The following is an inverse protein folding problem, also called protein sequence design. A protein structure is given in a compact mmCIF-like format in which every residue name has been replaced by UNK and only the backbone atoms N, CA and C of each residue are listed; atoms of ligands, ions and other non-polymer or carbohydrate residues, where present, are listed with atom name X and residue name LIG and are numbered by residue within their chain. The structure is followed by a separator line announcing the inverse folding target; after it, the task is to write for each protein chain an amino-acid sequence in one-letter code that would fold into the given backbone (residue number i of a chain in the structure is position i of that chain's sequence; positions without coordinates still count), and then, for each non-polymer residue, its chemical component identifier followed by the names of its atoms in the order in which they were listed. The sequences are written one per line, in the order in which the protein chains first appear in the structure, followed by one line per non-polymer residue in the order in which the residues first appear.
data_IF_769936844694
#
_entry.id   IF_769936844694
#
_cell.length_a   1.000
_cell.length_b   1.000
_cell.length_c   1.000
_cell.angle_alpha   90.00
_cell.angle_beta   90.00
_cell.angle_gamma   90.00
#
_symmetry.space_group_name_H-M   'P 1'
#
loop_
_entity.id
_entity.type
_entity.pdbx_description
1 polymer ?
#
# COMPACT_ATOMS: atom_id res chain seq x y z
N UNK A 1 12.60 -21.12 19.05
CA UNK A 1 13.90 -20.52 17.77
C UNK A 1 14.23 -19.29 18.29
N UNK A 2 13.97 -18.51 18.79
CA UNK A 2 14.51 -17.23 19.14
C UNK A 2 16.09 -17.61 20.11
N UNK A 3 15.27 -18.26 21.07
CA UNK A 3 16.43 -18.53 22.46
C UNK A 3 17.28 -19.64 21.96
N UNK A 4 17.34 -20.04 20.44
CA UNK A 4 18.26 -21.15 20.29
C UNK A 4 19.57 -20.34 19.64
N UNK A 5 19.11 -19.07 18.76
CA UNK A 5 19.70 -18.12 18.27
C UNK A 5 20.53 -17.51 19.30
N UNK A 6 19.82 -16.99 20.82
CA UNK A 6 20.50 -16.37 21.52
C UNK A 6 21.37 -17.13 22.70
N UNK A 7 20.93 -18.44 22.59
CA UNK A 7 22.14 -19.18 23.39
C UNK A 7 23.11 -19.24 22.34
N UNK A 8 23.51 -19.39 21.52
CA UNK A 8 24.65 -19.15 20.24
C UNK A 8 25.43 -17.61 20.72
N UNK A 9 25.17 -17.06 21.44
CA UNK A 9 25.76 -15.51 21.49
C UNK A 9 25.60 -14.75 19.90
N UNK A 10 24.58 -15.06 19.32
CA UNK A 10 23.94 -14.75 18.26
C UNK A 10 22.52 -13.34 18.17
N UNK A 11 22.65 -12.30 17.45
CA UNK A 11 20.90 -11.91 17.53
C UNK A 11 20.29 -12.65 17.37
N UNK A 12 19.71 -12.77 18.30
CA UNK A 12 17.54 -13.06 17.78
C UNK A 12 17.58 -13.05 16.82
N UNK A 13 16.55 -14.00 15.68
CA UNK A 13 15.88 -13.75 14.65
C UNK A 13 14.81 -12.29 14.87
N UNK A 14 14.54 -11.63 15.73
CA UNK A 14 13.94 -9.71 15.78
C UNK A 14 15.45 -9.58 15.65
N UNK A 15 16.30 -9.39 15.78
CA UNK A 15 17.98 -8.79 15.60
C UNK A 15 18.84 -8.62 14.21
N UNK A 16 18.21 -10.14 13.77
CA UNK A 16 18.53 -10.20 12.51
C UNK A 16 18.16 -9.50 11.41
N UNK A 17 16.49 -9.81 11.68
CA UNK A 17 15.64 -9.03 10.79
C UNK A 17 15.60 -7.96 10.72
N UNK A 18 15.86 -7.25 12.08
CA UNK A 18 15.81 -5.44 12.23
C UNK A 18 17.22 -5.10 11.31
N UNK A 19 18.58 -5.56 11.39
CA UNK A 19 19.32 -5.49 11.15
C UNK A 19 19.79 -5.49 9.33
N UNK A 20 18.77 -6.51 8.93
CA UNK A 20 18.27 -6.96 7.70
C UNK A 20 17.47 -5.51 7.12
N UNK A 21 16.46 -5.48 7.73
CA UNK A 21 15.65 -4.34 7.22
C UNK A 21 15.95 -3.24 7.45
N UNK A 22 17.14 -2.37 8.01
CA UNK A 22 17.61 -1.38 8.43
C UNK A 22 18.80 -1.11 7.32
N UNK A 23 19.43 -1.96 6.48
CA UNK A 23 20.85 -1.83 5.75
C UNK A 23 20.03 -1.89 4.63
N UNK A 24 18.92 -3.11 4.10
CA UNK A 24 18.37 -3.13 3.25
C UNK A 24 17.31 -2.58 2.50
N UNK A 25 16.93 -1.05 2.78
CA UNK A 25 16.23 -0.28 2.40
C UNK A 25 16.93 0.55 0.76
N UNK A 26 16.89 -0.37 -0.32
CA UNK A 26 17.45 0.04 -1.70
C UNK A 26 19.08 0.27 -1.63
N UNK A 27 19.71 0.76 -0.73
CA UNK A 27 20.49 1.17 -0.77
C UNK A 27 22.08 0.26 -1.37
N UNK A 28 22.01 -1.37 -0.68
CA UNK A 28 22.49 -2.44 -1.05
C UNK A 28 22.47 -2.76 -2.33
N UNK A 29 21.30 -2.20 -3.21
CA UNK A 29 21.20 -2.74 -4.48
C UNK A 29 21.89 -1.56 -5.50
N UNK A 30 22.44 -0.19 -4.70
CA UNK A 30 23.16 0.36 -5.50
C UNK A 30 24.69 0.36 -5.48
N UNK A 31 25.01 -0.24 -4.48
CA UNK A 31 26.31 -0.58 -3.92
C UNK A 31 26.93 -1.09 -5.55
N UNK A 32 26.40 -1.96 -6.15
CA UNK A 32 26.93 -2.60 -7.66
C UNK A 32 27.14 -1.39 -8.90
N UNK A 33 25.88 -0.27 -8.20
CA UNK A 33 25.93 1.00 -9.17
C UNK A 33 27.20 1.78 -9.39
N UNK A 34 27.27 2.00 -7.78
CA UNK A 34 28.66 2.76 -7.27
C UNK A 34 29.92 2.29 -8.31
N UNK A 35 29.90 0.63 -8.36
CA UNK A 35 31.04 -0.22 -8.46
C UNK A 35 31.32 0.16 -10.25
N UNK A 36 30.11 0.07 -11.03
CA UNK A 36 29.83 -0.32 -12.44
C UNK A 36 29.88 1.11 -12.78
N UNK A 37 29.33 2.22 -12.54
CA UNK A 37 29.82 4.03 -12.69
C UNK A 37 31.19 4.49 -12.45
N UNK A 38 31.66 4.16 -11.16
CA UNK A 38 33.25 3.81 -10.68
C UNK A 38 34.08 3.64 -11.66
N UNK A 39 33.68 2.29 -12.20
CA UNK A 39 34.94 1.66 -13.34
C UNK A 39 34.75 2.68 -14.57
N UNK A 40 33.37 2.78 -15.19
CA UNK A 40 33.27 3.56 -16.16
C UNK A 40 33.68 5.24 -16.02
N UNK A 41 33.27 5.66 -15.85
CA UNK A 41 33.29 7.06 -15.63
C UNK A 41 34.12 7.61 -14.47
N UNK A 42 34.75 7.05 -13.61
CA UNK A 42 35.79 7.25 -12.23
C UNK A 42 34.64 7.42 -10.89
N UNK A 43 35.50 7.02 -9.49
CA UNK A 43 34.81 7.02 -8.71
C UNK A 43 34.14 8.30 -8.02
N UNK A 44 34.44 9.44 -8.13
CA UNK A 44 34.45 10.87 -7.62
C UNK A 44 32.11 10.66 -8.69
N UNK A 45 32.72 10.35 -10.01
CA UNK A 45 31.65 10.44 -10.65
C UNK A 45 30.96 9.76 -10.11
N UNK A 46 30.82 8.31 -9.76
CA UNK A 46 30.17 7.21 -9.10
C UNK A 46 29.44 7.57 -7.58
N UNK A 47 30.04 8.85 -6.97
CA UNK A 47 29.47 9.33 -5.68
C UNK A 47 28.66 10.18 -6.01
N UNK A 48 28.93 11.31 -6.69
CA UNK A 48 28.23 12.34 -7.14
C UNK A 48 26.94 11.59 -7.91
N UNK A 49 27.09 10.81 -9.04
CA UNK A 49 25.92 10.08 -9.28
C UNK A 49 25.25 9.53 -8.23
N UNK A 50 25.54 8.99 -7.13
CA UNK A 50 24.68 8.48 -6.29
C UNK A 50 23.98 9.47 -5.22
N UNK A 51 24.66 10.77 -5.15
CA UNK A 51 24.23 11.80 -4.23
C UNK A 51 23.01 11.98 -5.03
N UNK A 52 22.96 12.69 -6.89
CA UNK A 52 22.35 12.90 -7.28
C UNK A 52 20.46 12.12 -7.39
N UNK A 53 21.37 11.00 -7.22
CA UNK A 53 19.88 10.00 -7.48
C UNK A 53 19.40 9.64 -6.30
N UNK A 54 20.15 9.86 -5.15
CA UNK A 54 18.94 10.25 -3.96
C UNK A 54 18.32 11.46 -3.43
N UNK A 55 18.59 12.82 -4.54
CA UNK A 55 18.45 13.94 -4.10
C UNK A 55 16.95 13.83 -5.17
N UNK A 56 16.79 12.96 -5.91
CA UNK A 56 15.91 12.78 -6.91
C UNK A 56 15.10 12.00 -6.71
N UNK A 57 14.94 11.06 -5.84
CA UNK A 57 13.81 10.10 -5.03
C UNK A 57 14.18 8.80 -5.60
N UNK A 58 15.49 8.74 -6.35
CA UNK A 58 15.97 7.23 -7.19
C UNK A 58 15.15 6.26 -6.42
N UNK A 59 15.93 6.22 -5.15
CA UNK A 59 15.88 5.08 -4.05
C UNK A 59 13.82 4.40 -3.88
N UNK A 60 13.54 5.83 -3.83
CA UNK A 60 11.53 5.63 -3.77
C UNK A 60 11.16 5.01 -5.37
N UNK A 61 11.66 5.42 -5.96
CA UNK A 61 10.92 5.20 -7.51
C UNK A 61 11.42 3.87 -7.93
N UNK A 62 12.95 3.08 -7.53
CA UNK A 62 13.18 1.65 -7.79
C UNK A 62 12.16 1.04 -6.40
N UNK A 63 11.90 1.41 -4.98
CA UNK A 63 11.19 0.49 -4.47
C UNK A 63 9.54 0.49 -4.73
N UNK A 64 9.05 1.36 -5.28
CA UNK A 64 8.11 1.81 -5.71
C UNK A 64 8.16 0.37 -7.17
N UNK A 65 8.47 0.34 -8.41
CA UNK A 65 8.94 -0.31 -9.15
C UNK A 65 9.17 -1.58 -8.86
N UNK A 66 9.77 -2.08 -8.17
CA UNK A 66 9.88 -3.26 -7.41
C UNK A 66 8.57 -3.84 -6.39
N UNK A 67 7.83 -2.87 -5.82
CA UNK A 67 6.89 -3.20 -5.66
C UNK A 67 5.87 -3.65 -6.91
N UNK A 68 5.58 -3.08 -7.81
CA UNK A 68 4.93 -3.46 -9.20
C UNK A 68 5.07 -4.93 -9.32
N UNK A 69 6.49 -5.42 -9.81
CA UNK A 69 6.76 -6.17 -10.39
C UNK A 69 6.56 -7.15 -9.19
N UNK A 70 6.78 -7.03 -7.90
CA UNK A 70 6.63 -8.38 -7.19
C UNK A 70 5.34 -8.59 -7.10
N UNK A 71 4.04 -7.75 -7.01
CA UNK A 71 2.75 -7.87 -7.46
C UNK A 71 2.18 -9.01 -8.56
N UNK A 72 2.50 -8.74 -9.35
CA UNK A 72 2.30 -9.18 -10.69
C UNK A 72 2.51 -10.18 -11.21
N UNK A 73 4.42 -10.66 -10.70
CA UNK A 73 4.80 -12.41 -10.95
C UNK A 73 4.42 -13.08 -8.99
N UNK A 74 3.81 -12.34 -8.07
CA UNK A 74 2.71 -13.38 -7.28
C UNK A 74 1.76 -13.71 -7.64
N UNK A 75 1.29 -12.60 -8.35
CA UNK A 75 -0.12 -12.79 -8.90
C UNK A 75 -0.03 -14.23 -9.96
N UNK A 76 0.85 -13.65 -11.24
CA UNK A 76 1.20 -15.05 -11.71
C UNK A 76 1.60 -16.27 -11.56
N UNK A 77 2.38 -16.26 -10.68
CA UNK A 77 2.96 -17.23 -9.78
C UNK A 77 1.83 -18.41 -9.76
N UNK A 78 0.83 -17.80 -8.26
CA UNK A 78 -0.06 -18.59 -8.05
C UNK A 78 -1.28 -18.68 -8.87
N UNK A 79 -2.01 -17.83 -9.55
CA UNK A 79 -2.74 -17.53 -10.45
C UNK A 79 -2.54 -17.73 -11.88
N UNK A 80 -1.79 -17.88 -12.62
CA UNK A 80 -1.60 -18.25 -14.36
C UNK A 80 -2.10 -16.78 -14.31
N UNK A 81 -2.18 -17.14 -15.98
CA UNK A 81 -2.67 -15.44 -16.55
C UNK A 81 -1.61 -14.32 -16.84
N UNK A 82 -0.94 -14.21 -17.30
CA UNK A 82 -0.14 -13.27 -17.85
C UNK A 82 -0.81 -12.42 -18.97
N UNK A 83 -0.95 -11.11 -17.93
CA UNK A 83 -1.97 -10.20 -18.60
C UNK A 83 -0.59 -9.04 -18.80
N UNK A 84 -0.53 -8.95 -20.02
CA UNK A 84 0.41 -7.38 -20.47
C UNK A 84 -0.67 -5.99 -20.11
N UNK A 85 0.11 -5.61 -19.52
CA UNK A 85 -0.10 -4.39 -19.24
C UNK A 85 0.21 -3.25 -19.56
N UNK A 86 -0.43 -2.83 -20.57
CA UNK A 86 1.10 -1.48 -20.87
C UNK A 86 1.54 -0.24 -20.13
N UNK A 87 2.67 -0.71 -19.75
CA UNK A 87 3.29 0.49 -19.30
C UNK A 87 3.67 1.64 -19.98
N UNK A 88 3.60 2.64 -20.43
CA UNK A 88 3.40 3.98 -21.20
C UNK A 88 5.02 3.48 -21.32
N UNK A 89 5.92 3.75 -22.81
CA UNK A 89 6.90 3.53 -22.80
C UNK A 89 7.33 4.90 -22.60
N UNK A 90 8.25 5.83 -21.50
CA UNK A 90 9.07 6.67 -21.09
C UNK A 90 7.84 7.35 -20.17
N UNK A 91 8.49 8.15 -18.86
CA UNK A 91 7.93 9.04 -17.92
C UNK A 91 6.88 9.56 -18.99
N UNK A 92 5.61 9.76 -18.47
CA UNK A 92 4.49 10.82 -19.20
C UNK A 92 4.12 11.53 -18.11
N UNK A 93 4.73 12.29 -19.43
CA UNK A 93 5.27 14.45 -19.19
C UNK A 93 4.11 15.00 -18.97
N UNK A 94 2.67 14.04 -18.92
CA UNK A 94 1.15 14.20 -18.55
C UNK A 94 0.90 14.24 -17.46
N UNK A 95 0.13 14.78 -16.62
CA UNK A 95 -0.40 14.94 -15.66
C UNK A 95 -1.63 13.75 -15.42
N UNK A 96 -1.56 13.02 -14.87
CA UNK A 96 -2.52 11.69 -14.66
C UNK A 96 -3.34 11.87 -13.59
N UNK A 97 -4.78 11.74 -13.75
CA UNK A 97 -5.81 12.03 -12.62
C UNK A 97 -5.75 10.60 -11.89
N UNK A 98 -6.14 11.45 -10.19
CA UNK A 98 -6.60 10.39 -9.16
C UNK A 98 -6.92 9.25 -9.40
N UNK A 99 -8.14 8.87 -9.74
CA UNK A 99 -8.74 8.42 -10.19
C UNK A 99 -7.92 6.79 -11.24
N UNK A 100 -7.32 7.52 -12.21
CA UNK A 100 -6.87 6.62 -12.81
C UNK A 100 -5.15 6.01 -11.87
N UNK A 101 -4.92 6.97 -11.49
CA UNK A 101 -3.31 6.12 -10.14
C UNK A 101 -4.40 5.18 -9.46
N UNK A 102 -5.46 5.46 -8.88
CA UNK A 102 -5.83 4.64 -8.37
C UNK A 102 -6.26 3.58 -9.18
N UNK A 103 -6.91 3.12 -10.28
CA UNK A 103 -7.20 2.38 -10.57
C UNK A 103 -6.23 1.61 -11.46
N UNK A 104 -4.77 1.92 -11.39
CA UNK A 104 -3.78 1.04 -11.71
C UNK A 104 -2.60 0.76 -10.55
N UNK A 105 -2.92 1.72 -9.27
CA UNK A 105 -1.94 1.07 -7.85
C UNK A 105 -2.52 0.90 -6.87
N UNK A 106 -3.77 0.24 -7.09
CA UNK A 106 -5.42 -0.14 -5.84
C UNK A 106 -4.47 -1.51 -5.15
N UNK A 107 -4.43 -2.60 -6.06
CA UNK A 107 -4.11 -3.70 -5.35
C UNK A 107 -2.40 -4.16 -5.63
N UNK A 108 -1.93 -3.19 -6.63
CA UNK A 108 -0.41 -3.61 -6.40
C UNK A 108 0.21 -3.11 -5.11
N UNK A 109 0.20 -1.75 -4.67
CA UNK A 109 0.62 -0.47 -3.94
C UNK A 109 -0.69 -0.30 -2.84
N UNK A 110 -1.61 0.47 -3.19
CA UNK A 110 -2.37 0.97 -2.08
C UNK A 110 -3.04 0.30 -0.94
N UNK A 111 -3.99 -0.94 -1.46
CA UNK A 111 -4.23 -1.80 -0.26
C UNK A 111 -2.78 -2.41 0.54
N UNK A 112 -1.65 -3.00 -0.28
CA UNK A 112 -0.88 -3.26 0.49
C UNK A 112 0.39 -2.43 1.21
N UNK A 113 0.12 -1.18 1.30
CA UNK A 113 1.24 0.11 1.50
C UNK A 113 -0.02 0.22 3.13
N UNK A 114 -1.27 0.52 2.78
CA UNK A 114 -2.35 0.58 3.75
C UNK A 114 -2.18 -0.24 5.40
N UNK A 115 -2.76 -1.74 4.33
CA UNK A 115 -2.05 -2.98 5.80
C UNK A 115 -1.08 -2.52 6.49
N UNK A 116 0.39 -2.47 5.71
CA UNK A 116 1.41 -2.33 5.94
C UNK A 116 1.34 -1.44 7.02
N UNK A 117 1.45 -0.03 6.94
CA UNK A 117 0.84 0.88 7.58
C UNK A 117 0.07 0.67 8.99
N UNK A 118 -1.01 0.16 8.72
CA UNK A 118 -1.68 -0.75 9.81
C UNK A 118 -0.83 -1.91 11.11
N UNK A 119 -0.23 -2.58 10.18
CA UNK A 119 0.26 -3.69 10.83
C UNK A 119 1.52 -3.14 11.70
N UNK A 120 2.21 -2.03 11.35
CA UNK A 120 3.11 -1.46 11.66
C UNK A 120 2.43 -0.27 12.96
N UNK A 121 1.30 0.34 13.03
CA UNK A 121 0.72 0.95 13.98
C UNK A 121 0.48 -0.38 14.76
N UNK A 122 -0.02 -1.68 14.68
CA UNK A 122 -0.42 -2.26 15.58
C UNK A 122 0.97 -3.42 16.33
N UNK A 123 1.94 -3.42 15.63
CA UNK A 123 3.17 -3.61 16.18
C UNK A 123 3.75 -2.52 17.08
N UNK A 124 3.73 -1.48 16.54
CA UNK A 124 4.15 -0.19 17.84
C UNK A 124 2.87 0.08 18.97
N UNK A 125 1.63 -0.52 18.99
CA UNK A 125 0.91 -0.59 19.85
C UNK A 125 0.87 -1.82 21.08
N UNK A 126 1.19 -2.91 20.44
CA UNK A 126 1.02 -4.33 21.05
C UNK A 126 2.50 -5.09 20.98
N UNK A 127 3.61 -4.41 20.59
CA UNK A 127 4.68 -5.11 20.39
C UNK A 127 5.68 -4.74 21.55
N UNK A 128 6.68 -5.50 21.88
CA UNK A 128 7.21 -5.09 22.99
C UNK A 128 8.81 -5.05 22.29
N UNK A 129 9.03 -3.63 22.71
CA UNK A 129 10.47 -3.26 22.05
C UNK A 129 11.93 -3.31 22.43
N UNK A 130 11.89 -4.56 23.75
CA UNK A 130 13.08 -4.64 24.35
C UNK A 130 13.83 -4.99 23.54
N UNK A 131 14.82 -4.36 23.18
CA UNK A 131 16.64 -4.51 23.09
C UNK A 131 17.24 -5.46 24.14
N UNK A 132 16.65 -6.42 24.76
CA UNK A 132 17.72 -7.16 25.75
C UNK A 132 17.15 -8.66 25.97
N UNK A 133 17.98 -9.45 26.23
CA UNK A 133 17.13 -10.66 27.26
C UNK A 133 17.10 -10.84 28.46
N UNK A 134 16.60 -9.90 29.34
CA UNK A 134 17.45 -9.42 30.47
C UNK A 134 16.60 -10.91 31.06
N UNK A 135 17.23 -11.41 32.13
CA UNK A 135 17.07 -12.31 32.84
C UNK A 135 17.91 -12.45 34.26
N UNK A 136 17.29 -12.37 35.52
CA UNK A 136 18.20 -12.90 36.93
C UNK A 136 19.37 -13.98 36.80
N UNK A 137 19.20 -14.88 35.85
CA UNK A 137 20.24 -15.77 35.59
C UNK A 137 21.10 -15.36 34.89
N UNK A 138 21.25 -14.60 33.89
CA UNK A 138 22.68 -13.48 33.58
C UNK A 138 23.57 -13.24 34.55
N UNK A 139 23.20 -12.97 36.28
CA UNK A 139 23.77 -12.97 37.06
C UNK A 139 23.78 -13.78 38.32
N UNK A 140 23.54 -14.70 37.97
CA UNK A 140 22.99 -15.62 38.49
C UNK A 140 23.98 -15.80 39.68
N UNK A 141 25.42 -15.97 39.76
CA UNK A 141 26.41 -15.72 40.94
C UNK A 141 26.59 -14.52 41.94
N UNK A 142 25.92 -13.76 41.19
CA UNK A 142 25.52 -12.49 42.05
C UNK A 142 24.32 -12.35 42.72
N UNK A 143 23.32 -13.09 42.55
CA UNK A 143 22.30 -13.88 43.36
C UNK A 143 21.95 -15.01 44.39
N UNK A 144 23.68 -15.35 44.33
CA UNK A 144 23.95 -16.61 44.45
C UNK A 144 22.42 -17.56 44.78
N UNK A 145 22.70 -17.95 43.30
CA UNK A 145 21.17 -18.75 42.80
C UNK A 145 20.00 -18.39 43.69
N UNK A 146 19.67 -17.79 44.26
CA UNK A 146 18.08 -17.35 44.57
C UNK A 146 17.26 -16.09 43.64
N UNK A 147 16.51 -16.57 43.27
CA UNK A 147 15.63 -15.93 42.54
C UNK A 147 15.38 -14.41 43.10
N UNK A 148 16.02 -13.39 42.52
CA UNK A 148 15.65 -12.32 43.25
C UNK A 148 14.03 -11.82 42.61
N UNK A 149 13.52 -10.18 43.50
CA UNK A 149 12.71 -9.66 43.05
C UNK A 149 12.90 -8.84 41.42
N UNK A 150 11.59 -9.06 40.74
CA UNK A 150 11.57 -8.67 39.35
C UNK A 150 12.05 -7.38 38.77
N UNK A 151 12.15 -6.30 40.12
CA UNK A 151 12.50 -5.13 39.82
C UNK A 151 13.78 -4.62 40.29
N UNK A 152 14.30 -5.58 40.75
CA UNK A 152 15.87 -5.62 41.25
C UNK A 152 16.91 -6.01 40.13
N UNK A 153 16.61 -7.25 40.12
CA UNK A 153 17.64 -8.16 38.73
C UNK A 153 17.11 -7.14 37.11
N UNK A 154 16.14 -6.52 37.06
CA UNK A 154 15.87 -5.73 35.57
C UNK A 154 16.50 -4.26 35.71
N UNK A 155 16.64 -3.79 37.28
CA UNK A 155 17.16 -2.12 37.14
C UNK A 155 18.89 -2.53 36.93
N UNK A 156 19.31 -3.99 37.28
CA UNK A 156 20.59 -4.43 37.31
C UNK A 156 21.18 -4.89 35.92
N UNK A 157 20.06 -5.18 35.31
CA UNK A 157 20.58 -5.85 33.99
C UNK A 157 21.07 -4.58 33.23
N UNK A 158 20.02 -3.83 32.89
CA UNK A 158 20.07 -2.32 32.58
C UNK A 158 21.32 -2.06 32.80
N UNK A 159 21.66 -1.43 33.94
CA UNK A 159 22.71 -0.95 34.19
C UNK A 159 24.29 -1.63 33.85
N UNK A 160 23.85 -2.71 34.06
CA UNK A 160 25.56 -3.18 34.15
C UNK A 160 25.39 -3.84 32.35
N UNK A 161 24.56 -4.20 31.39
CA UNK A 161 24.62 -4.43 30.09
C UNK A 161 24.35 -3.34 29.40
N UNK A 162 24.83 -2.16 29.71
CA UNK A 162 23.82 -0.97 28.69
C UNK A 162 24.41 -1.21 27.54
N UNK A 163 25.43 -2.13 26.95
CA UNK A 163 26.47 -1.56 25.47
C UNK A 163 24.86 -2.82 24.74
N UNK A 164 24.06 -4.01 25.46
CA UNK A 164 23.58 -5.01 25.01
C UNK A 164 22.26 -4.78 24.87
N UNK A 165 21.83 -3.99 26.17
CA UNK A 165 20.68 -3.91 26.67
C UNK A 165 19.91 -2.40 26.87
N UNK A 166 19.14 -1.92 26.20
CA UNK A 166 18.68 -0.80 26.38
C UNK A 166 17.21 -0.53 26.85
N UNK A 167 16.84 0.54 27.28
CA UNK A 167 15.65 0.47 28.25
C UNK A 167 14.69 0.43 27.33
N UNK A 168 13.38 0.03 27.40
CA UNK A 168 12.28 0.15 26.15
C UNK A 168 11.84 1.03 26.18
N UNK A 169 12.34 1.85 25.28
CA UNK A 169 11.62 3.46 25.15
C UNK A 169 10.97 3.28 23.69
N UNK A 170 9.50 4.77 23.41
CA UNK A 170 9.25 4.76 22.25
C UNK A 170 10.47 4.59 21.01
N UNK A 171 11.39 4.84 21.31
CA UNK A 171 12.75 5.10 19.94
C UNK A 171 13.20 4.03 20.04
N UNK A 172 13.06 2.89 20.80
CA UNK A 172 13.34 1.57 20.36
C UNK A 172 12.44 0.78 18.75
N UNK A 173 11.14 1.34 18.76
CA UNK A 173 10.26 1.16 17.75
C UNK A 173 10.37 1.65 16.32
N UNK A 174 10.59 3.48 16.50
CA UNK A 174 10.75 3.87 15.07
C UNK A 174 12.26 3.30 15.05
N UNK A 175 13.40 2.77 15.64
CA UNK A 175 14.74 2.24 14.28
C UNK A 175 14.58 0.93 14.36
N UNK A 176 13.47 0.03 14.72
CA UNK A 176 13.12 -1.29 14.29
C UNK A 176 12.19 -1.12 13.45
N UNK A 177 11.58 -0.42 12.57
CA UNK A 177 10.69 -0.40 11.90
C UNK A 177 10.60 0.98 11.07
N UNK A 178 11.57 1.38 11.19
CA UNK A 178 11.59 2.92 9.97
C UNK A 178 11.51 2.27 8.21
N UNK A 179 12.53 1.78 8.10
CA UNK A 179 12.24 0.99 7.04
C UNK A 179 11.25 0.62 6.00
N UNK A 180 10.38 -0.20 7.42
CA UNK A 180 9.15 -0.60 6.92
C UNK A 180 8.21 0.22 6.09
N UNK A 181 8.13 1.55 7.52
CA UNK A 181 7.48 2.52 7.34
C UNK A 181 7.58 3.52 6.14
N UNK A 182 8.78 3.56 5.59
CA UNK A 182 9.59 3.61 4.42
C UNK A 182 8.88 3.27 2.77
N UNK A 183 9.09 1.52 3.17
CA UNK A 183 8.42 0.96 2.13
C UNK A 183 6.82 1.57 1.92
N UNK A 184 5.93 1.50 3.57
CA UNK A 184 4.77 1.36 3.33
C UNK A 184 4.83 3.03 2.63
N UNK A 185 5.32 4.01 2.97
CA UNK A 185 5.34 5.47 2.58
C UNK A 185 5.05 5.51 0.73
N UNK A 186 6.63 4.68 0.79
CA UNK A 186 6.71 4.38 -0.59
C UNK A 186 5.74 4.06 -1.70
N UNK A 187 5.32 2.87 -1.08
CA UNK A 187 3.84 2.22 -2.12
C UNK A 187 2.58 3.37 -2.76
N UNK A 188 2.51 3.94 -1.02
CA UNK A 188 1.01 4.75 -1.13
C UNK A 188 1.18 6.45 -2.11
N UNK A 189 2.63 6.92 -1.80
CA UNK A 189 2.56 8.30 -2.25
C UNK A 189 3.54 8.04 -3.55
N UNK A 190 4.26 7.18 -3.67
CA UNK A 190 4.95 7.28 -4.49
C UNK A 190 4.20 7.78 -5.83
N UNK A 191 3.42 7.40 -6.30
CA UNK A 191 2.70 8.03 -7.75
C UNK A 191 2.39 9.28 -8.09
N UNK A 192 2.30 9.91 -6.77
CA UNK A 192 1.94 11.13 -6.89
C UNK A 192 3.46 11.81 -6.40
N UNK A 193 4.39 12.17 -6.09
CA UNK A 193 5.33 12.66 -6.37
C UNK A 193 5.75 12.33 -7.80
N UNK A 194 5.66 11.48 -8.67
CA UNK A 194 6.40 10.91 -9.48
C UNK A 194 4.86 11.86 -11.18
N UNK A 195 4.05 11.66 -10.48
CA UNK A 195 2.83 12.09 -11.23
C UNK A 195 2.51 14.34 -11.60
N UNK A 196 3.62 14.81 -12.67
CA UNK A 196 3.27 15.80 -12.75
C UNK A 196 2.09 16.97 -12.12
N UNK A 197 2.11 18.17 -11.60
CA UNK A 197 1.32 18.68 -11.12
C UNK A 197 0.10 18.26 -9.78
N UNK A 198 0.95 17.09 -9.19
CA UNK A 198 -0.03 16.64 -8.70
C UNK A 198 -0.22 17.13 -7.31
N UNK A 199 0.52 17.82 -6.11
CA UNK A 199 0.43 19.31 -5.45
C UNK A 199 0.00 20.54 -5.93
N UNK A 200 -0.82 20.48 -7.14
CA UNK A 200 -1.32 21.34 -7.26
C UNK A 200 -3.10 21.86 -7.09
N UNK A 201 -3.08 22.82 -6.40
CA UNK A 201 -4.66 22.66 -5.87
C UNK A 201 -5.69 22.46 -6.33
N UNK A 202 -5.81 23.58 -7.31
CA UNK A 202 -6.79 23.54 -8.21
C UNK A 202 -7.50 22.24 -8.98
N UNK A 203 -5.90 21.64 -9.49
CA UNK A 203 -5.97 20.14 -10.00
C UNK A 203 -6.53 19.31 -9.44
N UNK A 204 -5.64 19.00 -8.03
CA UNK A 204 -5.76 18.17 -7.31
C UNK A 204 -7.14 18.20 -6.77
N UNK A 205 -7.77 19.12 -6.55
CA UNK A 205 -9.34 18.95 -6.02
C UNK A 205 -10.71 18.62 -7.08
N UNK A 206 -10.16 19.28 -8.27
CA UNK A 206 -10.75 18.20 -9.54
C UNK A 206 -10.99 16.88 -9.93
N UNK A 207 -9.21 16.35 -9.63
CA UNK A 207 -8.99 15.36 -9.57
C UNK A 207 -9.56 14.27 -8.49
N UNK A 208 -9.71 14.84 -7.29
CA UNK A 208 -10.18 14.18 -5.86
C UNK A 208 -11.46 14.54 -6.39
N UNK A 209 -12.35 15.23 -6.70
CA UNK A 209 -13.87 15.28 -6.83
C UNK A 209 -14.29 14.12 -8.08
N UNK A 210 -13.34 13.80 -9.20
CA UNK A 210 -13.53 13.30 -10.21
C UNK A 210 -13.55 11.74 -9.35
N UNK A 211 -12.48 11.10 -8.87
CA UNK A 211 -12.57 10.23 -8.33
C UNK A 211 -14.02 9.69 -7.19
N UNK A 212 -13.76 10.50 -6.39
CA UNK A 212 -15.49 10.78 -5.56
C UNK A 212 -16.60 10.59 -6.20
N UNK A 213 -16.69 10.89 -7.45
CA UNK A 213 -17.58 10.50 -8.36
C UNK A 213 -17.64 8.64 -9.10
N UNK A 214 -16.05 8.69 -9.22
CA UNK A 214 -15.88 7.31 -10.08
C UNK A 214 -16.61 6.22 -9.17
N UNK A 215 -16.16 6.76 -7.44
CA UNK A 215 -16.18 5.57 -6.65
C UNK A 215 -18.00 5.42 -6.44
N UNK A 216 -18.70 6.43 -6.77
CA UNK A 216 -20.46 6.13 -6.75
C UNK A 216 -21.42 5.76 -8.00
N UNK A 217 -20.49 5.60 -9.02
CA UNK A 217 -20.88 4.62 -10.42
C UNK A 217 -20.58 3.42 -10.13
N UNK A 218 -21.95 2.93 -10.90
CA UNK A 218 -22.42 1.54 -10.85
C UNK A 218 -22.60 1.23 -12.12
N UNK A 219 -22.38 1.72 -13.47
CA UNK A 219 -22.67 0.65 -14.34
C UNK A 219 -21.81 -0.02 -14.41
N UNK A 220 -22.38 -1.10 -15.51
CA UNK A 220 -21.17 -1.90 -16.09
C UNK A 220 -20.12 -1.29 -16.83
N UNK A 221 -19.77 -0.36 -17.22
CA UNK A 221 -18.66 0.04 -18.07
C UNK A 221 -17.43 0.32 -16.91
N UNK A 222 -16.45 -0.40 -17.76
CA UNK A 222 -14.70 -0.21 -17.07
C UNK A 222 -14.79 0.83 -16.55
N UNK A 223 -15.24 2.32 -17.03
CA UNK A 223 -15.08 3.59 -16.10
C UNK A 223 -15.57 3.99 -15.21
N UNK A 224 -16.71 2.43 -14.53
CA UNK A 224 -16.90 2.89 -13.03
C UNK A 224 -16.51 2.47 -12.07
N UNK A 225 -16.67 2.33 -10.92
CA UNK A 225 -15.70 1.73 -9.99
C UNK A 225 -16.29 0.37 -9.92
N UNK A 226 -17.33 0.00 -10.08
CA UNK A 226 -17.82 -1.81 -9.76
C UNK A 226 -16.96 -2.04 -11.08
N UNK A 227 -17.22 -1.64 -12.62
CA UNK A 227 -16.91 -2.39 -13.44
C UNK A 227 -15.58 -2.51 -12.86
N UNK A 228 -14.49 -1.77 -12.91
CA UNK A 228 -12.92 -1.70 -12.63
C UNK A 228 -12.80 -2.47 -11.53
N UNK A 229 -13.69 -2.60 -10.57
CA UNK A 229 -13.47 -3.59 -9.49
C UNK A 229 -13.70 -5.00 -10.16
N UNK A 230 -14.78 -4.74 -11.24
CA UNK A 230 -15.08 -6.60 -11.46
C UNK A 230 -14.22 -6.92 -12.42
N UNK A 231 -13.29 -6.12 -12.78
CA UNK A 231 -12.34 -6.43 -14.11
C UNK A 231 -10.84 -6.68 -13.43
N UNK A 232 -10.67 -6.33 -12.47
CA UNK A 232 -9.10 -6.19 -11.70
C UNK A 232 -9.17 -7.79 -11.48
N UNK A 233 -10.53 -7.94 -10.81
CA UNK A 233 -10.47 -9.14 -10.03
C UNK A 233 -10.96 -10.61 -10.87
N UNK A 234 -11.46 -10.55 -12.10
CA UNK A 234 -11.38 -11.06 -13.44
C UNK A 234 -10.29 -12.39 -13.21
N UNK A 235 -9.35 -12.45 -12.98
CA UNK A 235 -8.41 -13.54 -13.06
C UNK A 235 -8.64 -14.30 -11.90
N UNK A 236 -9.55 -14.53 -10.84
CA UNK A 236 -9.98 -15.33 -9.69
C UNK A 236 -11.16 -16.29 -10.31
N UNK A 237 -11.48 -15.93 -11.62
CA UNK A 237 -12.44 -16.96 -12.08
C UNK A 237 -11.76 -17.99 -13.07
N UNK A 238 -10.60 -17.51 -13.79
CA UNK A 238 -9.81 -18.70 -14.04
C UNK A 238 -8.89 -19.49 -12.98
N UNK A 239 -8.43 -19.26 -12.11
CA UNK A 239 -7.41 -19.44 -11.08
C UNK A 239 -7.86 -21.21 -10.64
N UNK A 240 -6.99 -21.78 -10.12
CA UNK A 240 -7.69 -23.05 -9.76
C UNK A 240 -7.36 -23.08 -7.97
N UNK A 241 -8.40 -24.21 -7.43
CA UNK A 241 -8.92 -24.28 -6.20
C UNK A 241 -7.52 -24.17 -5.21
N UNK A 242 -6.65 -24.57 -5.76
CA UNK A 242 -5.37 -24.45 -4.69
C UNK A 242 -5.03 -23.30 -5.15
N UNK A 243 -5.07 -22.53 -6.05
CA UNK A 243 -4.52 -21.47 -5.85
C UNK A 243 -5.57 -20.49 -4.83
N UNK A 244 -6.98 -20.91 -4.93
CA UNK A 244 -8.18 -20.14 -4.05
C UNK A 244 -7.73 -20.28 -2.55
N UNK A 245 -7.11 -21.45 -2.50
CA UNK A 245 -7.17 -21.97 -1.04
C UNK A 245 -5.53 -20.82 -0.42
N UNK A 246 -4.41 -21.14 -1.07
CA UNK A 246 -3.20 -20.30 -0.59
C UNK A 246 -3.76 -18.58 -0.90
N UNK A 247 -4.59 -18.41 -1.32
CA UNK A 247 -4.77 -17.14 -1.38
C UNK A 247 -5.50 -16.50 -0.31
N UNK A 248 -6.91 -17.88 0.19
CA UNK A 248 -7.42 -17.81 1.57
C UNK A 248 -6.97 -17.97 2.42
N UNK A 249 -5.55 -18.78 2.62
CA UNK A 249 -4.79 -19.16 3.72
C UNK A 249 -3.94 -17.68 4.09
N UNK A 250 -3.31 -17.15 3.02
CA UNK A 250 -2.53 -15.67 3.37
C UNK A 250 -3.45 -14.85 3.59
N UNK A 251 -5.00 -14.80 3.28
CA UNK A 251 -5.32 -13.77 3.98
C UNK A 251 -6.29 -13.78 5.44
N UNK A 252 -6.28 -15.31 6.19
CA UNK A 252 -6.73 -15.87 7.13
C UNK A 252 -5.48 -15.07 8.10
N UNK A 253 -4.36 -14.39 7.76
CA UNK A 253 -3.51 -13.66 8.89
C UNK A 253 -4.55 -12.30 9.87
N UNK A 254 -5.32 -11.63 8.36
CA UNK A 254 -6.07 -10.94 9.58
C UNK A 254 -6.88 -11.51 10.68
N UNK A 255 -7.68 -12.15 10.15
CA UNK A 255 -8.63 -12.96 11.47
C UNK A 255 -7.39 -13.04 12.59
N UNK A 256 -6.53 -13.77 12.36
CA UNK A 256 -5.73 -14.17 13.24
C UNK A 256 -5.36 -13.08 14.46
N UNK A 257 -4.71 -12.00 13.91
CA UNK A 257 -4.19 -10.27 14.14
C UNK A 257 -6.05 -10.31 15.13
N UNK A 258 -7.00 -9.99 14.60
CA UNK A 258 -8.18 -9.86 15.06
C UNK A 258 -8.24 -10.52 16.54
N UNK A 259 -8.13 -11.57 16.08
CA UNK A 259 -8.29 -12.70 17.33
C UNK A 259 -7.23 -12.55 18.41
N UNK A 260 -5.80 -12.15 18.16
CA UNK A 260 -4.95 -11.73 19.11
C UNK A 260 -5.16 -10.52 19.79
N UNK A 261 -5.83 -9.37 19.14
CA UNK A 261 -5.95 -8.50 19.57
C UNK A 261 -7.46 -8.31 20.62
N UNK A 262 -8.29 -9.38 20.13
CA UNK A 262 -9.36 -9.55 21.09
C UNK A 262 -9.17 -10.48 22.32
N UNK A 263 -8.18 -11.38 22.62
CA UNK A 263 -7.49 -12.06 23.34
C UNK A 263 -6.99 -11.34 24.83
N UNK A 264 -5.96 -9.96 24.15
CA UNK A 264 -5.25 -8.90 24.78
C UNK A 264 -6.39 -8.12 25.48
N UNK A 265 -7.13 -7.36 24.67
CA UNK A 265 -8.33 -6.63 25.20
C UNK A 265 -9.45 -8.14 26.83
N UNK A 266 -9.55 -8.56 26.05
CA UNK A 266 -10.42 -9.85 27.15
C UNK A 266 -9.36 -9.94 28.35
N UNK A 267 -8.02 -10.24 27.91
CA UNK A 267 -7.30 -10.47 29.27
C UNK A 267 -7.04 -9.16 29.97
N UNK A 268 -7.21 -7.95 29.42
CA UNK A 268 -7.14 -6.33 30.28
C UNK A 268 -8.42 -6.30 30.78
N UNK A 269 -9.18 -6.25 30.26
CA UNK A 269 -10.42 -6.54 31.09
C UNK A 269 -10.67 -7.32 32.25
N UNK A 270 -10.84 -8.53 32.10
CA UNK A 270 -11.05 -9.42 33.34
C UNK A 270 -10.12 -9.55 34.22
N UNK A 271 -8.81 -9.42 33.75
CA UNK A 271 -7.69 -10.04 34.59
C UNK A 271 -6.51 -8.83 35.40
N UNK A 272 -6.18 -7.99 34.05
CA UNK A 272 -5.18 -7.14 34.09
C UNK A 272 -5.78 -6.17 35.16
N UNK A 273 -7.12 -5.09 34.66
CA UNK A 273 -7.42 -4.08 35.38
C UNK A 273 -8.19 -4.42 36.85
N UNK A 274 -8.55 -5.49 36.81
CA UNK A 274 -9.09 -5.58 37.91
C UNK A 274 -7.89 -6.43 39.15
N UNK A 275 -6.83 -6.42 38.88
CA UNK A 275 -5.55 -7.06 39.20
C UNK A 275 -6.10 -8.80 40.10
N UNK A 276 -7.03 -9.32 39.57
CA UNK A 276 -6.99 -10.88 39.30
C UNK A 276 -5.92 -11.41 38.42
N UNK A 277 -5.64 -12.93 39.07
CA UNK A 277 -4.72 -13.75 38.34
C UNK A 277 -5.84 -14.80 37.55
N UNK A 278 -5.16 -15.22 36.75
CA UNK A 278 -5.75 -16.47 35.58
C UNK A 278 -6.04 -17.23 36.43
N UNK A 279 -5.17 -18.10 37.19
CA UNK A 279 -4.76 -18.96 38.69
C UNK A 279 -6.24 -18.77 39.45
N UNK A 280 -6.47 -17.35 40.24
CA UNK A 280 -7.43 -17.53 41.06
C UNK A 280 -8.86 -17.17 40.67
N UNK A 281 -9.03 -17.26 39.25
CA UNK A 281 -10.36 -17.67 38.44
C UNK A 281 -11.00 -18.47 38.21
N UNK A 282 -12.33 -18.91 37.75
CA UNK A 282 -12.70 -19.93 36.97
C UNK A 282 -12.16 -20.53 36.11
N UNK A 283 -11.38 -21.76 36.07
CA UNK A 283 -10.59 -22.15 34.78
C UNK A 283 -11.64 -22.44 33.79
N UNK A 284 -12.56 -22.23 33.20
CA UNK A 284 -13.34 -22.03 32.67
C UNK A 284 -13.35 -21.09 31.43
N UNK A 285 -13.50 -19.46 32.77
CA UNK A 285 -13.54 -18.14 32.15
C UNK A 285 -12.77 -18.15 30.75
N UNK A 286 -11.53 -18.09 30.75
CA UNK A 286 -10.70 -18.32 29.52
C UNK A 286 -11.25 -18.57 28.05
N UNK A 287 -11.89 -20.03 28.33
CA UNK A 287 -12.20 -20.43 27.43
C UNK A 287 -13.71 -19.97 26.62
N UNK A 288 -14.29 -19.53 27.67
CA UNK A 288 -15.40 -18.49 27.30
C UNK A 288 -15.24 -17.75 26.36
N UNK A 289 -14.53 -16.75 27.38
CA UNK A 289 -14.27 -15.56 26.40
C UNK A 289 -13.48 -15.75 24.93
N UNK A 290 -12.38 -16.86 25.21
CA UNK A 290 -11.85 -17.15 23.46
C UNK A 290 -13.14 -17.68 22.76
N UNK A 291 -13.79 -18.28 22.80
CA UNK A 291 -15.24 -18.78 22.02
C UNK A 291 -16.15 -17.77 22.01
N UNK A 292 -16.41 -16.51 22.89
CA UNK A 292 -17.18 -15.44 22.47
C UNK A 292 -17.15 -14.57 20.91
N UNK A 293 -15.63 -14.46 20.45
CA UNK A 293 -15.28 -14.29 19.54
C UNK A 293 -15.70 -14.71 18.31
N UNK A 294 -16.39 -16.50 18.66
CA UNK A 294 -16.89 -17.11 17.19
C UNK A 294 -17.93 -16.55 17.23
N UNK A 295 -18.89 -16.00 18.53
CA UNK A 295 -20.68 -15.73 18.42
C UNK A 295 -20.50 -14.30 18.18
N UNK A 296 -19.29 -13.62 18.06
CA UNK A 296 -20.02 -12.25 17.29
C UNK A 296 -19.24 -11.77 16.02
N UNK A 297 -18.61 -12.87 15.78
CA UNK A 297 -18.44 -12.96 13.81
C UNK A 297 -19.23 -13.91 13.82
N UNK A 298 -20.20 -14.96 14.18
CA UNK A 298 -21.29 -15.40 13.36
C UNK A 298 -23.03 -14.31 13.49
N UNK A 299 -22.80 -13.39 14.35
CA UNK A 299 -24.05 -12.47 14.83
C UNK A 299 -23.42 -11.47 13.70
N UNK A 300 -22.13 -11.05 13.74
CA UNK A 300 -21.82 -9.99 12.31
C UNK A 300 -22.30 -10.55 10.67
N UNK A 301 -21.91 -11.84 10.61
CA UNK A 301 -22.43 -12.31 9.14
C UNK A 301 -23.73 -12.39 9.32
N UNK A 302 -24.87 -12.93 10.55
CA UNK A 302 -26.40 -12.91 10.67
C UNK A 302 -26.51 -11.30 9.69
N UNK A 303 -26.26 -10.57 10.47
CA UNK A 303 -26.59 -8.95 10.47
C UNK A 303 -26.27 -8.41 9.52
N UNK A 304 -24.52 -9.58 8.78
CA UNK A 304 -24.67 -8.67 6.99
C UNK A 304 -25.57 -9.38 5.85
N UNK A 305 -26.11 -10.55 6.41
CA UNK A 305 -26.71 -11.13 5.20
C UNK A 305 -28.43 -10.70 5.01
N UNK A 306 -28.81 -10.22 6.55
CA UNK A 306 -29.92 -9.58 6.58
C UNK A 306 -30.35 -7.96 6.54
N UNK A 307 -29.02 -7.30 6.02
CA UNK A 307 -28.52 -5.48 5.40
C UNK A 307 -28.73 -6.18 4.38
N UNK A 308 -27.96 -6.80 3.74
CA UNK A 308 -28.60 -7.32 1.99
C UNK A 308 -29.56 -7.72 1.66
N UNK A 309 -30.49 -7.82 2.00
CA UNK A 309 -31.73 -8.86 1.96
C UNK A 309 -32.87 -7.57 2.11
N UNK A 310 -32.38 -6.69 2.69
CA UNK A 310 -33.22 -5.45 2.98
C UNK A 310 -32.97 -4.39 2.22
N UNK A 311 -31.76 -4.54 2.06
CA UNK A 311 -30.88 -3.10 1.27
C UNK A 311 -31.81 -3.64 -0.90
N UNK A 312 -31.76 -4.81 -0.98
CA UNK A 312 -32.15 -5.25 -2.36
C UNK A 312 -33.86 -5.03 -2.34
N UNK A 313 -34.33 -5.05 -1.31
CA UNK A 313 -35.92 -4.98 -1.12
C UNK A 313 -36.20 -4.02 -1.67
N UNK A 314 -35.19 -2.91 -0.83
CA UNK A 314 -35.30 -1.46 -0.19
C UNK A 314 -34.73 -0.09 -1.76
N UNK A 315 -34.15 -1.22 -2.90
CA UNK A 315 -33.75 -0.54 -3.88
C UNK A 315 -34.51 0.55 -4.39
N UNK A 316 -35.97 0.36 -4.93
CA UNK A 316 -36.43 0.77 -5.71
C UNK A 316 -36.99 1.72 -4.66
N UNK A 317 -36.56 1.73 -3.16
CA UNK A 317 -37.44 3.17 -2.53
C UNK A 317 -36.30 4.03 -2.20
N UNK A 318 -35.29 4.49 -2.80
CA UNK A 318 -33.92 5.41 -2.36
C UNK A 318 -34.80 6.48 -1.43
N UNK A 319 -35.35 6.97 -1.11
CA UNK A 319 -35.94 8.13 0.24
C UNK A 319 -36.20 7.42 1.33
N UNK A 320 -36.59 6.34 1.32
CA UNK A 320 -36.93 5.69 2.10
C UNK A 320 -35.73 5.16 3.15
N UNK A 321 -34.77 4.46 2.39
CA UNK A 321 -33.59 3.70 2.34
C UNK A 321 -32.54 4.80 3.19
N UNK A 322 -32.71 6.50 2.97
CA UNK A 322 -31.79 7.39 3.21
C UNK A 322 -32.30 7.60 4.78
N UNK A 323 -33.56 7.86 5.35
CA UNK A 323 -34.00 7.87 6.18
C UNK A 323 -33.82 6.96 7.34
N UNK A 324 -34.34 5.79 6.66
CA UNK A 324 -33.71 4.34 7.14
C UNK A 324 -31.99 4.38 7.92
N UNK A 325 -31.30 4.35 7.12
CA UNK A 325 -29.71 4.86 7.36
C UNK A 325 -29.25 5.92 8.20
N UNK A 326 -30.00 7.00 7.63
CA UNK A 326 -30.06 8.50 8.81
C UNK A 326 -30.49 7.86 10.36
N UNK A 327 -31.85 7.06 11.17
CA UNK A 327 -32.21 6.37 11.73
C UNK A 327 -31.00 5.50 12.36
N UNK A 328 -30.32 4.74 11.83
CA UNK A 328 -29.59 3.47 11.76
C UNK A 328 -28.44 4.36 12.38
N UNK A 329 -27.88 5.30 11.73
CA UNK A 329 -26.92 6.19 12.30
C UNK A 329 -27.06 6.76 13.43
N UNK A 330 -28.04 7.45 14.00
CA UNK A 330 -28.69 7.81 15.62
C UNK A 330 -28.60 6.97 16.60
N UNK A 331 -28.98 6.01 16.08
CA UNK A 331 -29.29 4.85 17.37
C UNK A 331 -27.75 4.28 17.42
N UNK A 332 -26.72 4.15 16.46
CA UNK A 332 -25.50 3.90 16.75
C UNK A 332 -24.62 5.13 17.34
N UNK A 333 -24.81 6.11 17.28
CA UNK A 333 -24.21 7.17 17.72
C UNK A 333 -24.72 7.71 19.30
N UNK A 334 -25.76 6.99 19.74
CA UNK A 334 -26.70 6.83 21.25
C UNK A 334 -26.13 5.58 21.81
N UNK A 335 -25.62 4.80 20.95
CA UNK A 335 -25.37 2.93 21.59
C UNK A 335 -23.40 3.79 21.99
N UNK A 336 -23.62 4.13 21.28
CA UNK A 336 -21.42 4.65 20.90
C UNK A 336 -21.18 5.40 22.74
N UNK A 337 -22.41 6.62 22.79
CA UNK A 337 -22.60 7.30 23.30
C UNK A 337 -22.69 6.62 25.13
N UNK A 338 -23.42 6.06 24.69
CA UNK A 338 -24.06 4.77 26.21
C UNK A 338 -22.98 3.93 26.54
N UNK A 339 -22.43 3.48 25.56
CA UNK A 339 -21.36 2.84 26.07
C UNK A 339 -20.19 3.27 27.01
N UNK A 340 -19.95 4.89 26.26
CA UNK A 340 -18.61 5.63 27.23
C UNK A 340 -18.84 5.80 28.15
N UNK A 341 -20.39 5.28 28.77
CA UNK A 341 -20.80 5.18 30.23
C UNK A 341 -19.87 4.47 30.69
N UNK A 342 -19.52 3.32 30.49
CA UNK A 342 -19.21 1.98 31.20
C UNK A 342 -17.88 1.72 30.18
N UNK A 343 -17.65 1.90 29.17
CA UNK A 343 -16.40 0.87 28.73
C UNK A 343 -15.54 2.65 27.90
N UNK A 344 -14.06 2.62 28.30
CA UNK A 344 -13.47 3.87 28.09
C UNK A 344 -13.08 4.03 26.53
N UNK A 345 -12.70 4.89 25.87
CA UNK A 345 -12.79 5.24 24.48
C UNK A 345 -11.75 4.51 23.69
N UNK A 346 -10.49 4.34 24.48
CA UNK A 346 -9.87 3.08 24.06
C UNK A 346 -10.08 1.79 24.03
N UNK A 347 -10.93 1.12 24.74
CA UNK A 347 -11.42 0.18 24.29
C UNK A 347 -12.54 0.06 23.36
N UNK A 348 -12.97 0.86 23.00
CA UNK A 348 -14.47 1.21 22.20
C UNK A 348 -13.06 1.14 20.96
N UNK A 349 -12.64 2.00 20.76
CA UNK A 349 -11.42 2.19 19.08
C UNK A 349 -10.74 0.39 19.41
N UNK A 350 -10.27 -0.16 20.03
CA UNK A 350 -9.91 -1.87 19.73
C UNK A 350 -10.90 -2.34 19.21
N UNK A 351 -12.35 -2.88 19.93
CA UNK A 351 -13.31 -3.26 19.51
C UNK A 351 -13.85 -2.86 17.76
N UNK A 352 -13.79 -1.32 17.52
CA UNK A 352 -13.99 -1.26 16.33
C UNK A 352 -12.50 -1.48 15.24
N UNK A 353 -11.82 -1.38 15.56
CA UNK A 353 -10.76 -2.14 14.68
C UNK A 353 -10.67 -3.91 14.66
N UNK A 354 -11.11 -4.45 15.44
CA UNK A 354 -11.32 -5.59 15.47
C UNK A 354 -12.70 -5.94 14.47
N UNK A 355 -13.60 -5.46 14.47
CA UNK A 355 -14.62 -5.40 13.59
C UNK A 355 -14.23 -5.00 12.16
N UNK A 356 -13.52 -4.19 12.14
CA UNK A 356 -13.02 -3.94 11.08
C UNK A 356 -11.91 -4.51 10.15
N UNK A 357 -10.83 -5.17 10.85
CA UNK A 357 -10.45 -6.78 10.81
C UNK A 357 -11.36 -7.59 10.40
N UNK A 358 -11.96 -8.41 11.03
CA UNK A 358 -12.89 -9.18 10.68
C UNK A 358 -14.10 -8.68 9.34
N UNK A 359 -14.13 -8.08 9.44
CA UNK A 359 -15.43 -7.34 7.99
C UNK A 359 -13.90 -7.32 6.71
N UNK A 360 -12.96 -7.02 6.67
CA UNK A 360 -11.59 -7.10 6.07
C UNK A 360 -11.78 -8.29 5.60
N UNK A 361 -11.06 -9.50 6.21
CA UNK A 361 -10.55 -10.90 6.52
C UNK A 361 -12.07 -11.54 5.55
N UNK A 362 -13.44 -11.13 6.13
CA UNK A 362 -14.51 -12.12 5.54
C UNK A 362 -15.18 -11.22 4.01
N UNK A 363 -14.89 -10.08 3.50
CA UNK A 363 -14.91 -9.68 1.96
C UNK A 363 -13.25 -10.40 1.44
N UNK A 364 -12.54 -10.49 1.76
CA UNK A 364 -10.91 -11.40 1.21
C UNK A 364 -11.17 -12.99 1.13
N UNK A 365 -12.06 -13.55 1.95
CA UNK A 365 -13.03 -15.03 2.04
C UNK A 365 -13.62 -15.16 0.73
N UNK A 366 -14.53 -13.80 0.47
CA UNK A 366 -15.82 -14.39 0.03
C UNK A 366 -14.99 -13.39 -1.87
N UNK A 367 -13.70 -13.06 -1.68
CA UNK A 367 -13.13 -12.91 -3.21
C UNK A 367 -12.76 -14.43 -3.34
N UNK A 368 -11.74 -15.03 -2.25
CA UNK A 368 -11.22 -15.90 -2.91
C UNK A 368 -12.12 -17.49 -2.59
N UNK A 369 -13.68 -17.06 -2.27
CA UNK A 369 -14.78 -17.72 -2.70
C UNK A 369 -15.34 -17.98 -4.13
N UNK A 370 -14.78 -16.98 -4.70
CA UNK A 370 -15.85 -16.02 -6.05
C UNK A 370 -17.05 -15.50 -5.70
N UNK A 371 -17.36 -15.20 -4.68
CA UNK A 371 -18.35 -14.52 -4.01
C UNK A 371 -18.65 -12.71 -4.15
N UNK A 372 -17.50 -12.42 -5.25
CA UNK A 372 -17.55 -11.26 -5.24
C UNK A 372 -18.32 -10.02 -5.81
N UNK A 373 -19.13 -11.26 -6.53
CA UNK A 373 -20.81 -10.47 -6.81
C UNK A 373 -21.77 -9.85 -6.16
N UNK A 374 -21.55 -11.00 -4.80
CA UNK A 374 -22.38 -10.70 -3.48
C UNK A 374 -22.44 -9.30 -3.19
N UNK A 375 -24.08 -8.55 -3.15
CA UNK A 375 -24.17 -7.17 -2.83
C UNK A 375 -23.65 -6.86 -1.32
N UNK A 376 -23.49 -7.59 -0.36
CA UNK A 376 -22.68 -7.50 0.96
C UNK A 376 -21.03 -7.30 0.74
N UNK A 377 -20.16 -8.30 -0.14
CA UNK A 377 -18.90 -8.15 -0.79
C UNK A 377 -18.51 -6.57 -1.42
N UNK A 378 -19.94 -6.82 -2.13
CA UNK A 378 -19.43 -4.91 -2.43
C UNK A 378 -19.53 -3.79 -2.45
N UNK A 379 -20.36 -3.76 -1.20
CA UNK A 379 -20.54 -2.31 -0.16
C UNK A 379 -19.37 -3.05 1.11
N UNK A 380 -19.13 -4.05 1.62
CA UNK A 380 -17.64 -4.21 2.46
C UNK A 380 -16.24 -3.51 1.56
N UNK A 381 -16.24 -3.91 0.13
CA UNK A 381 -15.07 -3.85 -0.94
C UNK A 381 -15.11 -2.17 -1.09
N UNK A 382 -16.59 -1.47 -1.57
CA UNK A 382 -16.53 -0.09 -1.79
C UNK A 382 -16.30 0.60 -0.21
N UNK A 383 -16.97 0.70 0.63
CA UNK A 383 -16.46 1.12 2.24
C UNK A 383 -15.02 1.09 2.47
N UNK A 384 -13.91 0.24 2.43
CA UNK A 384 -12.51 0.00 2.38
C UNK A 384 -12.40 0.70 1.29
N UNK A 385 -12.34 0.90 0.38
CA UNK A 385 -11.95 1.84 -0.80
C UNK A 385 -12.20 3.00 -0.62
N UNK A 386 -13.38 3.84 -0.06
CA UNK A 386 -13.37 4.98 0.24
C UNK A 386 -12.41 5.11 1.76
N UNK A 387 -12.23 4.65 2.55
CA UNK A 387 -11.05 4.45 3.46
C UNK A 387 -9.50 4.78 3.23
N UNK A 388 -9.24 3.65 2.16
CA UNK A 388 -7.99 3.57 1.66
C UNK A 388 -8.12 5.00 0.79
N UNK A 389 -8.85 5.06 0.10
CA UNK A 389 -8.57 6.90 -0.93
C UNK A 389 -8.44 7.71 -0.05
N UNK A 390 -9.35 7.92 1.29
CA UNK A 390 -8.69 9.37 2.05
C UNK A 390 -7.87 9.05 2.87
N UNK A 391 -7.01 7.95 3.26
CA UNK A 391 -5.62 7.58 3.84
C UNK A 391 -4.47 8.08 2.81
N UNK A 392 -4.78 7.55 1.46
CA UNK A 392 -3.92 8.25 0.32
C UNK A 392 -3.67 9.71 -0.40
N UNK A 393 -5.05 9.79 -0.39
CA UNK A 393 -5.35 10.98 -0.96
C UNK A 393 -5.38 12.37 0.23
N UNK A 394 -5.81 12.14 1.63
CA UNK A 394 -5.64 13.07 2.31
C UNK A 394 -4.73 13.78 2.80
N UNK A 395 -3.43 13.06 2.79
CA UNK A 395 -2.21 13.24 3.19
C UNK A 395 -1.50 14.70 2.09
N UNK A 396 -1.98 14.49 0.67
CA UNK A 396 -1.72 15.21 -0.62
C UNK A 396 -2.40 16.16 -0.59
N UNK A 397 -3.84 16.26 -0.40
CA UNK A 397 -4.81 17.13 -0.03
C UNK A 397 -4.12 18.46 1.21
N UNK A 398 -3.32 18.01 2.29
CA UNK A 398 -3.34 18.55 3.28
C UNK A 398 -1.71 19.17 2.86
N UNK A 399 -0.92 18.60 2.41
CA UNK A 399 0.77 19.20 1.68
C UNK A 399 0.39 20.34 1.01
N UNK A 400 -0.80 19.77 -0.21
CA UNK A 400 -0.79 20.85 -1.31
C UNK A 400 -1.75 22.35 -0.47
N UNK A 401 -2.68 21.62 0.40
CA UNK A 401 -3.32 23.18 1.03
C UNK A 401 -1.89 24.17 1.76
N UNK A 402 -1.10 23.52 2.73
CA UNK A 402 -0.22 24.19 3.33
C UNK A 402 0.61 25.05 2.88
N UNK A 403 1.05 24.26 1.96
CA UNK A 403 2.85 23.84 1.32
C UNK A 403 2.60 24.18 -0.29
N UNK A 404 2.37 25.40 -0.90
CA UNK A 404 1.98 25.82 -2.54
C UNK A 404 3.77 25.69 -2.95
N UNK A 405 4.92 25.61 -2.25
CA UNK A 405 5.58 25.51 -2.98
C UNK A 405 6.27 23.89 -2.77
N UNK A 406 5.72 22.74 -2.54
CA UNK A 406 5.79 21.53 -2.88
C UNK A 406 5.77 21.48 -4.26
N UNK A 407 4.76 22.11 -5.04
CA UNK A 407 4.19 22.06 -6.27
C UNK A 407 5.84 22.50 -7.42
N UNK A 408 6.18 23.38 -7.24
CA UNK A 408 7.33 23.79 -8.00
C UNK A 408 8.54 23.21 -7.26
N UNK A 409 8.84 22.97 -6.38
CA UNK A 409 10.00 21.84 -6.15
C UNK A 409 9.58 20.83 -6.83
N UNK A 410 8.43 19.93 -6.86
CA UNK A 410 8.00 18.65 -7.61
C UNK A 410 8.70 18.55 -9.01
N UNK A 411 8.28 20.10 -9.82
CA UNK A 411 8.17 20.08 -11.19
C UNK A 411 10.17 20.34 -11.74
N UNK A 412 10.45 20.58 -10.50
CA UNK A 412 12.41 21.19 -11.00
C UNK A 412 12.47 19.76 -10.72
N UNK A 413 12.00 19.06 -10.05
CA UNK A 413 13.18 17.61 -9.79
C UNK A 413 12.51 16.71 -10.54
N UNK A 414 11.23 16.37 -11.30
CA UNK A 414 11.21 16.07 -12.50
C UNK A 414 11.63 15.82 -13.82
N UNK A 415 11.93 17.00 -14.08
CA UNK A 415 12.20 17.78 -15.52
C UNK A 415 13.84 17.86 -15.07
N UNK A 416 14.63 17.52 -14.43
CA UNK A 416 15.71 17.63 -14.29
C UNK A 416 16.59 16.37 -15.09
N UNK A 417 17.87 16.47 -16.13
CA UNK A 417 18.87 15.27 -16.76
C UNK A 417 19.47 14.75 -15.52
N UNK A 418 19.52 14.86 -14.28
CA UNK A 418 20.20 14.45 -13.11
C UNK A 418 18.71 12.77 -12.78
N UNK A 419 17.60 13.02 -12.88
CA UNK A 419 16.62 12.10 -12.59
C UNK A 419 16.23 11.04 -14.03
N UNK A 420 16.35 11.98 -14.97
CA UNK A 420 16.09 10.90 -16.64
C UNK A 420 17.43 9.94 -16.76
N UNK A 421 18.66 10.41 -16.31
CA UNK A 421 19.87 9.35 -16.40
C UNK A 421 19.55 8.35 -15.00
N UNK A 422 19.44 8.73 -14.48
CA UNK A 422 18.80 7.81 -13.04
C UNK A 422 17.89 6.51 -13.53
N UNK A 423 16.71 7.03 -14.00
CA UNK A 423 16.18 6.03 -15.01
C UNK A 423 16.27 4.96 -15.95
N UNK A 424 17.54 5.64 -16.88
CA UNK A 424 18.21 4.63 -17.85
C UNK A 424 18.99 3.73 -17.13
N UNK A 425 19.68 4.24 -16.26
CA UNK A 425 20.20 3.20 -14.93
C UNK A 425 19.29 2.20 -14.40
N UNK A 426 17.83 2.47 -14.05
CA UNK A 426 16.86 1.17 -13.26
C UNK A 426 16.14 0.71 -14.61
N UNK A 427 16.29 1.15 -15.90
CA UNK A 427 16.09 0.21 -17.28
C UNK A 427 16.86 -0.91 -17.61
N UNK A 428 18.57 -0.74 -17.47
CA UNK A 428 19.73 -1.15 -17.54
C UNK A 428 19.26 -2.75 -15.96
N UNK A 429 18.83 -1.68 -15.09
CA UNK A 429 18.89 -3.00 -13.98
C UNK A 429 18.30 -3.57 -13.88
N UNK A 430 16.64 -3.52 -14.77
CA UNK A 430 15.45 -4.10 -14.98
C UNK A 430 15.59 -5.00 -16.10
N UNK A 431 16.51 -5.20 -16.98
CA UNK A 431 16.23 -6.20 -18.00
C UNK A 431 15.46 -5.40 -18.99
N UNK A 432 15.31 -4.55 -19.16
CA UNK A 432 14.37 -4.07 -20.64
C UNK A 432 15.40 -3.01 -21.17
N UNK A 433 15.55 -4.02 -22.35
CA UNK A 433 16.20 -4.05 -23.46
C UNK A 433 15.88 -2.02 -23.71
N UNK A 434 16.99 -1.43 -23.48
CA UNK A 434 17.65 -0.47 -24.58
C UNK A 434 17.57 -0.86 -25.61
N UNK A 435 16.32 -0.83 -26.83
CA UNK A 435 16.89 -0.67 -27.96
C UNK A 435 17.33 0.62 -28.60
N UNK A 436 18.82 0.57 -28.75
CA UNK A 436 19.51 1.72 -29.23
C UNK A 436 18.19 2.46 -30.33
N UNK A 437 18.37 3.40 -30.31
CA UNK A 437 17.41 4.45 -31.67
C UNK A 437 18.61 4.66 -32.49
N UNK A 438 18.57 3.50 -33.16
CA UNK A 438 19.43 3.89 -34.34
C UNK A 438 19.14 5.27 -35.07
N UNK A 439 19.41 6.59 -34.91
CA UNK A 439 19.33 7.64 -35.43
C UNK A 439 19.38 7.44 -37.09
N UNK A 440 18.21 7.34 -37.85
CA UNK A 440 18.59 7.26 -39.14
C UNK A 440 19.49 8.42 -39.74
N UNK A 441 20.87 8.02 -40.20
CA UNK A 441 21.67 8.73 -40.62
C UNK A 441 21.30 8.59 -41.86
N UNK A 442 21.10 10.40 -41.90
CA UNK A 442 20.17 10.99 -43.38
C UNK A 442 21.04 10.24 -44.52
N UNK A 443 20.02 10.25 -45.61
CA UNK A 443 20.78 9.34 -46.71
C UNK A 443 20.89 11.02 -47.86
N UNK A 444 22.21 10.72 -48.38
CA UNK A 444 22.19 12.30 -48.74
C UNK A 444 21.38 12.61 -50.07
N UNK A 445 20.35 13.48 -50.16
CA UNK A 445 19.71 14.07 -50.89
C UNK A 445 19.78 13.36 -52.69
N UNK A 446 19.19 12.69 -53.12
CA UNK A 446 18.94 13.03 -54.50
C UNK A 446 18.33 13.98 -55.61
N UNK A 447 19.16 14.23 -55.98
CA UNK A 447 18.89 15.75 -56.85
C UNK A 447 17.92 15.39 -57.70
N UNK A 448 16.41 16.26 -58.10
CA UNK A 448 15.63 16.30 -58.80
C UNK A 448 16.05 16.43 -60.33
N UNK A 449 15.65 15.58 -61.07
CA UNK A 449 16.17 15.82 -63.07
C UNK A 449 14.59 17.49 -62.94
N UNK A 450 15.73 18.39 -63.38
CA UNK A 450 14.99 19.73 -64.57
C UNK A 450 14.34 19.58 -65.11
N UNK A 451 12.75 20.00 -65.75
CA UNK A 451 12.12 19.55 -66.57
C UNK A 451 13.09 20.14 -68.13
N UNK A 452 12.99 19.15 -69.02
CA UNK A 452 13.61 19.87 -69.99
C UNK A 452 12.33 20.86 -70.81
N UNK A 453 13.06 22.03 -71.42
CA UNK A 453 12.02 22.61 -72.43
C UNK A 453 12.00 21.86 -73.62
N UNK A 454 10.87 22.21 -74.13
CA UNK A 454 10.65 21.84 -75.46
C UNK A 454 9.89 22.81 -76.21
N UNK A 455 10.63 23.85 -77.14
CA UNK A 455 10.75 24.68 -77.98
C UNK A 455 9.54 23.69 -79.56
N UNK A 456 8.78 24.23 -80.38
CA UNK A 456 8.55 25.42 -80.97
C UNK A 456 7.36 24.81 -82.22
N UNK A 457 6.44 26.37 -81.79
CA UNK A 457 5.98 26.93 -83.19
C UNK A 457 4.43 27.22 -83.56
N UNK A 458 4.81 28.50 -84.35
CA UNK A 458 3.88 29.22 -84.51
C UNK A 458 2.38 29.05 -85.34
N UNK A 459 1.40 29.17 -85.17
CA UNK A 459 0.72 29.88 -86.30
C UNK A 459 -0.99 30.88 -85.92
N UNK A 460 -0.99 32.33 -86.27
CA UNK A 460 -1.94 33.11 -86.31
C UNK A 460 -3.17 32.18 -86.92
N UNK A 461 -4.10 32.03 -86.82
CA UNK A 461 -5.83 32.67 -87.69
C UNK A 461 -6.76 32.97 -86.86
N UNK A 462 -7.34 34.36 -87.58
CA UNK A 462 -8.64 34.77 -86.58
C UNK A 462 -10.11 33.59 -86.80
N UNK A 463 -10.92 33.81 -85.99
CA UNK A 463 -12.60 33.79 -86.42
C UNK A 463 -13.38 32.72 -86.77
N UNK A 464 -14.51 33.04 -86.84
CA UNK A 464 -15.45 31.96 -85.67
C UNK A 464 -16.41 31.12 -86.14
N UNK A 465 -17.45 31.09 -84.62
CA UNK A 465 -18.52 30.13 -84.69
C UNK A 465 -19.13 28.96 -83.78
N UNK A 466 -19.81 28.68 -83.05
CA UNK A 466 -21.10 29.35 -82.97
C UNK A 466 -21.31 28.93 -81.63
N UNK A 467 -22.22 29.44 -80.44
CA UNK A 467 -23.44 28.78 -79.81
C UNK A 467 -23.47 28.48 -78.59
N UNK A 468 -23.84 28.33 -77.36
CA UNK A 468 -24.11 29.10 -76.75
C UNK A 468 -24.76 28.75 -75.23
N UNK A 469 -25.03 29.64 -74.29
CA UNK A 469 -25.06 29.21 -73.23
C UNK A 469 -26.38 28.50 -72.42
N UNK A 470 -26.70 27.82 -71.41
CA UNK A 470 -26.73 28.57 -70.18
C UNK A 470 -26.36 27.50 -69.43
#
# INVERSE_FOLDING_TARGET
MDAFYLQLGRLGISGVLNTSWALQFGFLLVVPVIGVVGVEKGFRHGLSYLFYNVLTLGPLFFTFQMGNRMHYFDRTLIHGGAKYRATGRGFTIKHEKFAELYRFYAFSHFYRGVELMFLLCMFGIYGSFNWCNCSWTIDRMFYNDVEPLPYEWRQRCYANFYQQCVLPTNQNYGIMSYSLWLIAATWVWSPFFFNPSAFDWEKLMADFSDWQNWLKTKNDSAESWYGWWTAELDFMEHSTSFSCFITAVRKTRFLLVAIGIYLQLMYRLFYKDLHKTVAEGDPMKPYFLAGAILVVLLILGCCAWIASRVAKKMASKQRKLRTLKFNISGIVLVLVVASLLYISVHNLAEIFVIVCLGMYWFLQIAIARRKQEHAVTIQIAQFFDIVIGWIVFGPILFISMFMPFVSAFQQRVMFNSAFTSGLEVSKLLGNDVVAESKQPVAAPAKEEPKPKAKATKKKKIDEPTHYGAI
#
